data_IF_796041974312
#
_entry.id   IF_796041974312
#
_cell.length_a   1.000
_cell.length_b   1.000
_cell.length_c   1.000
_cell.angle_alpha   90.00
_cell.angle_beta   90.00
_cell.angle_gamma   90.00
#
_symmetry.space_group_name_H-M   'P 1'
#
loop_
_entity.id
_entity.type
_entity.pdbx_description
1 polymer ?
#
# COMPACT_ATOMS: atom_id res chain seq x y z
N UNK A 1 1.99 -1.34 3.80
CA UNK A 1 2.57 -0.16 3.81
C UNK A 1 1.05 1.15 3.35
N UNK A 2 -0.29 0.24 4.11
CA UNK A 2 -0.88 1.04 4.42
C UNK A 2 -1.38 1.96 5.30
N UNK A 3 -0.45 1.56 6.63
CA UNK A 3 -0.08 2.67 7.53
C UNK A 3 0.86 3.62 7.90
N UNK A 4 1.32 3.77 6.50
CA UNK A 4 2.39 4.48 6.25
C UNK A 4 1.51 6.11 5.86
N UNK A 5 2.21 6.89 6.69
CA UNK A 5 1.74 8.44 6.14
C UNK A 5 2.49 9.23 5.25
N UNK A 6 2.07 9.70 4.40
CA UNK A 6 3.14 10.46 2.91
C UNK A 6 3.83 10.98 2.92
N UNK A 7 4.34 11.26 4.15
CA UNK A 7 5.57 12.12 4.64
C UNK A 7 6.77 10.62 4.96
N UNK A 8 6.37 9.66 5.47
CA UNK A 8 6.83 8.50 5.87
C UNK A 8 7.25 7.96 4.44
N UNK A 9 6.48 7.41 3.22
CA UNK A 9 6.27 7.10 1.92
C UNK A 9 7.86 8.17 1.34
N UNK A 10 7.61 8.89 1.38
CA UNK A 10 8.50 9.95 0.85
C UNK A 10 9.70 10.16 1.51
N UNK A 11 10.07 9.82 2.34
CA UNK A 11 11.63 9.58 3.38
C UNK A 11 11.95 8.47 2.64
N UNK A 12 10.89 7.22 3.00
CA UNK A 12 11.50 5.82 2.75
C UNK A 12 12.53 5.79 1.14
N UNK A 13 11.44 7.18 0.08
CA UNK A 13 11.95 6.50 -1.69
C UNK A 13 13.26 7.67 -2.12
N UNK A 14 13.18 8.88 -0.63
CA UNK A 14 14.11 9.35 -0.95
C UNK A 14 15.90 9.36 -0.35
N UNK A 15 15.86 7.95 0.25
CA UNK A 15 17.13 7.74 0.98
C UNK A 15 17.12 6.41 -0.20
N UNK A 16 16.42 5.97 -1.03
CA UNK A 16 17.01 4.73 -2.36
C UNK A 16 18.29 4.94 -2.37
N UNK A 17 19.17 4.27 -2.51
CA UNK A 17 20.20 4.12 -3.27
C UNK A 17 20.57 4.62 -5.12
N UNK A 18 21.36 4.19 -5.51
CA UNK A 18 21.53 4.28 -6.82
C UNK A 18 21.34 2.22 -7.01
N UNK A 19 20.08 1.93 -8.06
CA UNK A 19 19.83 0.79 -8.35
C UNK A 19 19.35 -0.16 -6.88
N UNK A 20 18.67 0.46 -5.99
CA UNK A 20 17.73 -0.04 -5.58
C UNK A 20 16.23 0.07 -6.16
N UNK A 21 15.72 -1.37 -6.04
CA UNK A 21 14.06 -1.21 -6.01
C UNK A 21 13.58 -1.47 -4.98
N UNK A 22 12.36 -0.86 -4.76
CA UNK A 22 11.60 -1.11 -3.36
C UNK A 22 10.33 -0.96 -3.88
N UNK A 23 10.05 -2.18 -3.17
CA UNK A 23 8.56 -2.55 -3.02
C UNK A 23 7.47 -2.44 -2.38
N UNK A 24 6.42 -1.66 -2.42
CA UNK A 24 5.10 -1.17 -1.69
C UNK A 24 4.22 -2.19 -1.66
N UNK A 25 3.79 -3.08 -0.49
CA UNK A 25 2.67 -3.83 -0.53
C UNK A 25 1.79 -3.36 0.50
N UNK A 26 0.18 -3.43 0.19
CA UNK A 26 -0.77 -3.51 1.78
C UNK A 26 -2.07 -3.85 1.18
N UNK A 27 -2.65 -3.62 2.07
CA UNK A 27 -4.55 -3.41 1.83
C UNK A 27 -5.01 -2.10 2.08
N UNK A 28 -5.01 -1.09 0.94
CA UNK A 28 -5.98 -0.09 1.11
C UNK A 28 -7.70 -0.28 2.24
N UNK A 29 -8.40 -1.42 2.56
CA UNK A 29 -9.26 -1.30 3.23
C UNK A 29 -9.05 -1.66 4.42
N UNK A 30 -7.59 -2.17 4.62
CA UNK A 30 -7.52 -2.76 5.87
C UNK A 30 -6.49 -1.91 6.82
N UNK A 31 -6.58 -0.74 6.94
CA UNK A 31 -6.59 0.71 7.72
C UNK A 31 -6.84 0.53 9.08
N UNK A 32 -5.52 0.39 9.98
CA UNK A 32 -5.68 -0.35 11.67
C UNK A 32 -5.55 1.75 12.41
N UNK A 33 -5.20 2.20 11.96
CA UNK A 33 -4.96 3.88 12.40
C UNK A 33 -5.80 4.97 12.17
N UNK A 34 -6.46 5.21 14.07
CA UNK A 34 -7.97 5.72 13.46
C UNK A 34 -7.71 7.05 12.59
N UNK A 35 -6.60 7.50 12.53
CA UNK A 35 -6.69 9.16 12.25
C UNK A 35 -5.48 9.30 10.63
N UNK A 36 -5.14 8.05 9.50
CA UNK A 36 -5.32 7.71 8.20
C UNK A 36 -6.74 7.43 8.26
N UNK A 37 -7.22 7.96 6.90
CA UNK A 37 -8.45 7.50 5.99
C UNK A 37 -8.12 6.92 5.20
N UNK A 38 -8.71 6.32 4.40
CA UNK A 38 -8.56 5.74 2.75
C UNK A 38 -8.01 6.32 1.53
N UNK A 39 -8.22 7.92 1.52
CA UNK A 39 -7.67 8.49 0.83
C UNK A 39 -6.67 9.22 1.15
N UNK A 40 -5.79 9.14 1.82
CA UNK A 40 -4.93 10.09 2.59
C UNK A 40 -3.76 9.06 3.08
N UNK A 41 -3.35 8.03 3.03
CA UNK A 41 -2.47 7.14 3.70
C UNK A 41 -1.48 6.91 2.34
N UNK A 42 -0.15 7.00 2.84
CA UNK A 42 0.58 7.17 2.40
C UNK A 42 0.81 6.16 0.66
N UNK A 43 0.09 4.64 0.67
CA UNK A 43 0.03 3.51 -0.26
C UNK A 43 -0.61 4.59 -1.23
N UNK A 44 -1.91 5.36 -1.07
CA UNK A 44 -2.48 5.87 -1.81
C UNK A 44 -2.36 7.02 -2.36
N UNK A 45 -1.29 7.71 -1.63
CA UNK A 45 -0.79 9.29 -1.85
C UNK A 45 0.61 9.07 -3.29
N UNK A 46 0.84 8.08 -2.66
CA UNK A 46 1.99 7.49 -3.58
C UNK A 46 1.87 6.81 -4.68
N UNK A 47 0.38 6.39 -5.12
CA UNK A 47 0.01 5.62 -6.17
C UNK A 47 -0.45 7.15 -6.83
N UNK A 48 -0.96 7.69 -6.36
CA UNK A 48 -1.71 9.11 -7.23
C UNK A 48 -0.86 9.89 -7.88
N UNK A 49 0.91 9.82 -6.87
CA UNK A 49 1.38 11.08 -7.60
C UNK A 49 2.92 10.51 -8.29
N UNK A 50 3.02 9.41 -8.32
CA UNK A 50 3.69 8.17 -8.98
C UNK A 50 3.37 7.76 -10.48
N UNK A 51 1.94 8.06 -10.45
CA UNK A 51 1.32 7.25 -11.86
C UNK A 51 1.63 8.19 -13.24
N UNK A 52 2.07 7.26 -14.15
CA UNK A 52 2.57 7.89 -15.18
C UNK A 52 3.97 7.95 -15.24
N UNK A 53 4.56 7.82 -14.22
CA UNK A 53 6.52 8.26 -14.22
C UNK A 53 6.99 6.32 -14.88
N UNK A 54 7.65 6.51 -15.39
CA UNK A 54 8.49 5.26 -16.30
C UNK A 54 9.04 4.40 -15.62
N UNK A 55 9.66 4.69 -14.55
CA UNK A 55 10.06 3.68 -13.52
C UNK A 55 8.79 3.72 -12.34
N UNK A 56 7.77 3.66 -12.30
CA UNK A 56 6.70 3.40 -11.69
C UNK A 56 5.64 2.23 -12.19
N UNK A 57 5.08 1.06 -10.80
CA UNK A 57 4.18 0.32 -11.64
C UNK A 57 3.74 -0.17 -10.38
N UNK A 58 2.52 -0.09 -10.62
CA UNK A 58 1.15 -0.44 -9.50
C UNK A 58 0.54 -1.47 -9.79
N UNK A 59 0.79 -2.53 -8.90
CA UNK A 59 -0.24 -4.01 -9.22
C UNK A 59 -0.73 -4.60 -8.39
N UNK A 60 -2.17 -4.61 -8.52
CA UNK A 60 -3.31 -4.78 -7.98
C UNK A 60 -3.72 -6.46 -7.90
N UNK A 61 -3.45 -6.86 -6.28
CA UNK A 61 -4.15 -8.31 -6.46
C UNK A 61 -5.22 -8.46 -5.88
N UNK A 62 -6.32 -9.14 -6.92
CA UNK A 62 -7.63 -9.23 -6.97
C UNK A 62 -7.98 -10.51 -6.09
N UNK A 63 -7.02 -11.25 -6.26
CA UNK A 63 -7.50 -12.55 -5.99
C UNK A 63 -6.58 -13.05 -4.82
N UNK A 64 -7.36 -13.15 -3.28
CA UNK A 64 -6.25 -14.01 -2.31
C UNK A 64 -6.50 -15.34 -2.07
N UNK A 65 -5.16 -16.06 -1.76
CA UNK A 65 -5.13 -17.30 -1.79
C UNK A 65 -4.72 -17.68 0.02
N UNK A 66 -6.48 -17.60 -0.01
CA UNK A 66 -6.71 -17.56 2.21
C UNK A 66 -7.59 -19.03 2.04
N UNK A 67 -7.31 -19.70 3.01
CA UNK A 67 -8.17 -20.93 3.91
C UNK A 67 -9.46 -20.49 3.90
N UNK A 68 -9.80 -21.63 3.49
CA UNK A 68 -11.55 -21.74 4.32
C UNK A 68 -11.96 -21.10 5.46
N UNK A 69 -11.03 -21.04 6.14
CA UNK A 69 -11.72 -20.84 7.66
C UNK A 69 -11.34 -18.91 7.70
N UNK A 70 -10.21 -18.80 6.68
CA UNK A 70 -9.83 -17.77 6.69
C UNK A 70 -10.97 -16.17 6.14
N UNK A 71 -11.21 -16.97 4.98
CA UNK A 71 -12.32 -16.45 3.92
C UNK A 71 -13.92 -16.64 4.75
N UNK A 72 -14.21 -17.56 5.41
CA UNK A 72 -15.23 -17.48 6.83
C UNK A 72 -15.51 -16.49 7.56
N UNK A 73 -14.07 -16.18 8.15
CA UNK A 73 -13.90 -15.37 9.24
C UNK A 73 -13.94 -13.74 8.53
N UNK A 74 -13.47 -13.49 7.62
CA UNK A 74 -13.53 -12.11 6.94
C UNK A 74 -14.59 -11.97 6.63
N UNK A 75 -15.91 -13.45 5.80
CA UNK A 75 -17.26 -12.73 5.93
C UNK A 75 -18.12 -12.59 6.93
N UNK A 76 -18.05 -13.05 8.11
CA UNK A 76 -18.67 -13.10 9.21
C UNK A 76 -18.27 -11.96 10.27
N UNK A 77 -17.26 -11.65 10.47
CA UNK A 77 -16.51 -10.72 11.38
C UNK A 77 -16.31 -9.26 10.43
#
# INVERSE_FOLDING_TARGET
AQNLTPHEIKTIITRAGEGTKIVFTGDIHQIDQPYLDMQSNGLVYMIDKMKGEDIFAHINLIKGERSYLSELASNLL
#
